data_IF_988893139861
#
_entry.id   IF_988893139861
#
_cell.length_a   1.000
_cell.length_b   1.000
_cell.length_c   1.000
_cell.angle_alpha   90.00
_cell.angle_beta   90.00
_cell.angle_gamma   90.00
#
_symmetry.space_group_name_H-M   'P 1'
#
loop_
_entity.id
_entity.type
_entity.pdbx_description
1 polymer ?
#
# COMPACT_ATOMS: atom_id res chain seq x y z
N UNK A 1 43.51 20.37 -22.81
CA UNK A 1 44.76 19.99 -22.20
C UNK A 1 45.82 20.49 -21.29
N UNK A 2 45.60 20.71 -20.11
CA UNK A 2 46.79 21.31 -19.66
C UNK A 2 46.93 20.51 -18.24
N UNK A 3 47.41 19.77 -17.42
CA UNK A 3 48.09 19.06 -16.15
C UNK A 3 48.85 19.53 -15.87
N UNK A 4 48.72 19.86 -14.22
CA UNK A 4 49.09 20.23 -13.33
C UNK A 4 48.73 19.59 -11.99
N UNK A 5 49.42 18.34 -11.28
CA UNK A 5 50.78 18.56 -10.79
C UNK A 5 50.20 18.52 -9.25
N UNK A 6 50.43 17.72 -8.63
CA UNK A 6 50.56 17.41 -7.05
C UNK A 6 51.71 18.51 -6.28
N UNK A 7 51.06 18.56 -5.21
CA UNK A 7 52.30 19.21 -3.77
C UNK A 7 51.67 19.15 -2.35
N UNK A 8 52.39 18.03 -2.39
CA UNK A 8 52.37 17.63 -0.87
C UNK A 8 53.04 18.29 0.39
N UNK A 9 52.43 18.66 1.26
CA UNK A 9 53.61 18.98 2.14
C UNK A 9 52.82 18.64 3.50
N UNK A 10 53.57 17.86 4.02
CA UNK A 10 54.03 17.28 5.10
C UNK A 10 54.30 18.56 6.28
N UNK A 11 53.58 18.56 7.32
CA UNK A 11 53.97 19.16 9.20
C UNK A 11 54.07 18.26 9.58
N UNK A 12 54.79 17.21 10.02
CA UNK A 12 55.48 16.66 11.29
C UNK A 12 55.43 17.46 12.55
N UNK A 13 54.73 17.40 13.55
CA UNK A 13 55.01 17.86 15.03
C UNK A 13 54.53 16.31 15.89
N UNK A 14 55.61 16.51 16.34
CA UNK A 14 56.51 15.31 17.04
C UNK A 14 55.76 16.46 18.79
N UNK A 15 54.70 15.69 19.75
CA UNK A 15 55.33 15.85 21.09
C UNK A 15 55.05 14.87 21.75
N UNK A 16 55.30 14.03 21.94
CA UNK A 16 55.30 12.69 22.69
C UNK A 16 55.22 13.66 24.69
N UNK A 17 54.31 12.93 25.05
CA UNK A 17 53.97 13.07 26.20
C UNK A 17 53.51 11.57 26.50
N UNK A 18 54.25 11.26 27.42
CA UNK A 18 54.32 9.69 28.44
C UNK A 18 52.78 9.64 29.40
N UNK A 19 51.85 9.31 29.71
CA UNK A 19 51.12 8.85 30.19
C UNK A 19 49.82 7.55 30.87
N UNK A 20 50.14 6.78 31.55
CA UNK A 20 49.16 5.91 32.23
C UNK A 20 48.23 5.01 31.50
N UNK A 21 48.90 3.63 31.22
CA UNK A 21 47.84 2.67 30.81
C UNK A 21 46.91 2.70 32.10
N UNK A 22 45.79 3.09 32.02
CA UNK A 22 44.77 2.56 33.02
C UNK A 22 44.09 1.21 32.46
N UNK A 23 44.18 0.34 33.13
CA UNK A 23 44.07 -1.72 33.12
C UNK A 23 42.33 -1.22 33.57
N UNK A 24 41.53 -0.91 32.52
CA UNK A 24 40.09 -0.97 32.86
C UNK A 24 40.11 -2.62 32.48
N UNK A 25 39.45 -3.59 33.65
CA UNK A 25 39.18 -4.53 32.99
C UNK A 25 37.78 -5.24 31.92
N UNK A 26 37.41 -5.87 30.94
CA UNK A 26 36.45 -5.98 30.90
C UNK A 26 35.60 -6.99 31.68
N UNK A 27 35.20 -6.43 32.52
CA UNK A 27 33.97 -7.14 32.60
C UNK A 27 32.58 -7.64 31.82
N UNK A 28 32.86 -8.53 30.87
CA UNK A 28 31.91 -9.03 30.27
C UNK A 28 30.43 -9.53 30.37
N UNK A 29 29.74 -8.14 30.45
CA UNK A 29 28.39 -8.46 30.41
C UNK A 29 27.81 -8.50 29.15
N UNK A 30 27.17 -9.85 29.23
CA UNK A 30 26.72 -10.59 27.70
C UNK A 30 25.39 -9.56 28.15
N UNK A 31 25.22 -8.65 27.78
CA UNK A 31 23.77 -7.79 27.34
C UNK A 31 23.40 -8.59 26.08
N UNK A 32 22.47 -10.06 26.46
CA UNK A 32 21.53 -10.71 25.65
C UNK A 32 20.28 -9.72 25.53
N UNK A 33 20.17 -8.42 24.85
CA UNK A 33 19.42 -7.68 23.87
C UNK A 33 18.59 -8.41 23.64
N UNK A 34 17.67 -9.19 23.69
CA UNK A 34 16.56 -9.40 23.20
C UNK A 34 15.82 -8.20 23.03
N UNK A 35 16.23 -7.21 22.29
CA UNK A 35 15.07 -6.55 22.32
C UNK A 35 13.39 -6.78 21.86
N UNK A 36 12.79 -7.23 23.00
CA UNK A 36 11.32 -6.87 22.67
C UNK A 36 11.06 -6.21 22.06
N UNK A 37 10.96 -6.42 20.67
CA UNK A 37 10.19 -5.11 19.44
C UNK A 37 8.95 -4.63 20.38
N UNK A 38 8.09 -3.45 20.85
CA UNK A 38 7.33 -3.33 21.26
C UNK A 38 5.86 -4.10 20.24
N UNK A 39 5.34 -5.05 20.91
CA UNK A 39 3.75 -5.58 20.44
C UNK A 39 3.13 -4.05 19.97
N UNK A 40 3.59 -3.32 18.79
CA UNK A 40 3.01 -2.39 17.87
C UNK A 40 1.68 -3.45 17.95
N UNK A 41 0.43 -3.07 18.89
CA UNK A 41 -0.86 -3.57 18.37
C UNK A 41 -1.61 -2.76 16.74
N UNK A 42 -1.66 -4.18 16.17
CA UNK A 42 -2.16 -3.77 14.44
C UNK A 42 -3.16 -2.09 15.17
N UNK A 43 -2.77 -1.28 14.30
CA UNK A 43 -3.32 0.15 13.97
C UNK A 43 -5.27 -0.33 13.90
N UNK A 44 -5.90 0.20 14.38
CA UNK A 44 -7.59 0.04 14.08
C UNK A 44 -8.04 0.33 12.91
N UNK A 45 -8.78 -0.49 12.08
CA UNK A 45 -8.94 0.12 11.14
C UNK A 45 -9.57 1.48 11.08
N UNK A 46 -9.48 2.60 10.08
CA UNK A 46 -10.01 3.33 9.50
C UNK A 46 -11.63 3.58 9.62
N UNK A 47 -11.69 4.31 10.17
CA UNK A 47 -13.59 4.68 10.02
C UNK A 47 -13.86 5.76 9.38
N UNK A 48 -14.87 5.93 8.30
CA UNK A 48 -15.18 6.51 7.91
C UNK A 48 -16.52 7.33 7.76
N UNK A 49 -16.97 8.71 8.72
CA UNK A 49 -18.14 8.99 9.32
C UNK A 49 -18.64 9.90 8.08
N UNK A 50 -19.65 10.51 8.10
CA UNK A 50 -20.39 10.85 7.42
C UNK A 50 -19.54 12.35 6.50
N UNK A 51 -19.47 12.39 5.67
CA UNK A 51 -19.21 14.11 5.20
C UNK A 51 -20.07 15.12 4.52
N UNK A 52 -21.06 14.74 4.84
CA UNK A 52 -22.52 15.50 3.99
C UNK A 52 -22.42 16.79 4.88
N UNK A 53 -22.04 17.06 6.09
CA UNK A 53 -22.47 18.31 6.97
C UNK A 53 -21.08 18.78 7.37
N UNK A 54 -19.83 18.52 6.86
CA UNK A 54 -18.35 19.07 7.49
C UNK A 54 -18.44 20.06 6.38
N UNK A 55 -18.68 21.67 7.35
CA UNK A 55 -18.81 22.43 6.27
C UNK A 55 -17.46 23.65 7.25
N UNK A 56 -16.65 23.11 7.49
CA UNK A 56 -15.64 23.38 7.96
C UNK A 56 -14.58 24.16 6.44
N UNK A 57 -13.66 25.34 6.51
CA UNK A 57 -13.51 25.60 5.23
C UNK A 57 -11.72 24.69 4.89
N UNK A 58 -11.57 23.68 5.83
CA UNK A 58 -10.82 22.66 5.25
C UNK A 58 -11.25 21.50 4.85
N UNK A 59 -12.33 21.37 4.94
CA UNK A 59 -12.73 20.11 4.16
C UNK A 59 -13.49 20.63 2.61
N UNK A 60 -12.51 19.89 2.09
CA UNK A 60 -12.85 20.16 0.55
C UNK A 60 -13.14 18.53 -0.25
N UNK A 61 -14.26 18.15 -0.54
CA UNK A 61 -14.33 16.83 -1.37
C UNK A 61 -13.62 17.36 -2.90
N UNK A 62 -12.78 16.06 -3.03
CA UNK A 62 -12.19 16.16 -4.38
C UNK A 62 -13.42 16.02 -5.61
N UNK A 63 -12.92 17.23 -6.09
CA UNK A 63 -13.54 16.99 -7.40
C UNK A 63 -13.06 16.04 -8.23
N UNK A 64 -14.05 15.74 -9.65
CA UNK A 64 -14.10 15.02 -10.77
C UNK A 64 -12.98 14.62 -11.52
N UNK A 65 -12.00 15.87 -11.21
CA UNK A 65 -10.90 16.12 -12.26
C UNK A 65 -9.70 15.46 -11.29
N UNK A 66 -9.77 15.66 -9.77
CA UNK A 66 -8.83 15.38 -8.62
C UNK A 66 -9.09 13.69 -8.95
N UNK A 67 -9.84 13.40 -9.16
CA UNK A 67 -10.02 11.78 -8.75
C UNK A 67 -9.65 11.29 -10.23
N UNK A 68 -9.78 12.04 -11.24
CA UNK A 68 -8.80 11.30 -13.10
C UNK A 68 -7.69 11.07 -13.05
N UNK A 69 -7.22 12.38 -11.53
CA UNK A 69 -5.76 12.16 -11.48
C UNK A 69 -5.32 11.14 -10.80
N UNK A 70 -5.97 10.62 -10.02
CA UNK A 70 -5.58 9.56 -9.39
C UNK A 70 -5.42 7.90 -10.01
N UNK A 71 -6.34 8.40 -11.05
CA UNK A 71 -6.91 7.33 -11.94
C UNK A 71 -5.28 7.23 -12.64
N UNK A 72 -4.84 8.16 -12.67
CA UNK A 72 -3.57 7.98 -14.29
C UNK A 72 -3.87 8.08 -15.74
N UNK A 73 -3.40 6.87 -16.57
CA UNK A 73 -4.07 7.01 -18.06
C UNK A 73 -4.92 6.07 -18.40
N UNK A 74 -5.69 5.52 -17.68
CA UNK A 74 -6.61 4.77 -17.41
C UNK A 74 -7.77 5.26 -18.21
N UNK A 75 -8.68 4.06 -19.33
CA UNK A 75 -9.42 3.98 -20.22
C UNK A 75 -11.17 4.24 -18.99
N UNK A 76 -11.12 5.05 -18.51
CA UNK A 76 -12.02 5.71 -17.66
C UNK A 76 -13.49 5.08 -18.66
N UNK A 77 -14.93 4.82 -18.35
CA UNK A 77 -15.84 4.75 -19.01
C UNK A 77 -16.92 5.49 -18.00
N UNK A 78 -16.77 5.50 -16.77
CA UNK A 78 -17.51 5.74 -15.87
C UNK A 78 -17.80 6.55 -14.75
N UNK A 79 -17.44 7.83 -14.20
CA UNK A 79 -17.34 8.26 -12.81
C UNK A 79 -18.88 8.91 -12.31
N UNK A 80 -18.67 8.56 -11.26
CA UNK A 80 -20.13 8.77 -10.55
C UNK A 80 -20.32 9.14 -9.45
N UNK A 81 -20.55 10.22 -8.49
CA UNK A 81 -20.81 10.85 -7.39
C UNK A 81 -21.88 10.39 -7.11
N UNK A 82 -21.67 9.22 -5.54
CA UNK A 82 -22.75 8.85 -4.80
C UNK A 82 -21.97 9.01 -3.75
N UNK A 83 -24.00 8.24 -2.29
CA UNK A 83 -23.15 7.96 -1.27
C UNK A 83 -22.41 6.43 -1.40
N UNK A 84 -22.00 5.89 -0.36
CA UNK A 84 -21.46 4.89 0.18
C UNK A 84 -22.68 3.31 -0.04
N UNK A 85 -23.32 3.73 0.38
CA UNK A 85 -24.79 2.72 0.41
C UNK A 85 -24.97 2.72 -0.99
N UNK A 86 -24.75 3.23 -2.07
CA UNK A 86 -25.33 3.38 -3.17
C UNK A 86 -24.37 3.14 -4.15
N UNK A 87 -23.20 2.96 -3.68
CA UNK A 87 -21.90 3.22 -4.43
C UNK A 87 -21.79 1.41 -4.72
N UNK A 88 -21.70 1.01 -2.81
CA UNK A 88 -21.06 -0.16 -2.73
C UNK A 88 -22.24 -1.43 -3.43
N UNK A 89 -21.59 -2.91 -3.55
CA UNK A 89 -22.10 -3.92 -3.94
C UNK A 89 -23.02 -4.60 -2.78
N UNK A 90 -24.28 -4.76 -3.18
CA UNK A 90 -25.06 -5.71 -2.05
C UNK A 90 -24.69 -6.23 -1.13
N UNK A 91 -23.24 -7.36 -1.64
CA UNK A 91 -22.70 -7.74 -0.65
C UNK A 91 -21.70 -7.51 -0.06
N UNK A 92 -21.69 -6.51 -0.27
CA UNK A 92 -20.20 -5.51 0.50
C UNK A 92 -21.15 -4.60 1.91
N UNK A 93 -20.18 -5.52 3.20
CA UNK A 93 -20.78 -4.86 4.52
C UNK A 93 -19.89 -4.35 5.40
N UNK A 94 -19.16 -3.43 5.28
CA UNK A 94 -18.20 -2.58 5.46
C UNK A 94 -19.51 -2.01 6.46
N UNK A 95 -19.01 -2.14 7.88
CA UNK A 95 -19.52 -1.17 8.70
C UNK A 95 -18.91 0.12 9.46
N UNK A 96 -17.42 -0.18 9.12
CA UNK A 96 -16.42 1.19 8.97
C UNK A 96 -16.72 2.37 8.06
N UNK A 97 -17.71 2.13 7.42
CA UNK A 97 -18.22 3.19 6.60
C UNK A 97 -19.41 3.54 6.37
N UNK A 98 -19.43 4.61 7.14
CA UNK A 98 -21.17 5.44 6.95
C UNK A 98 -22.11 5.55 6.04
N UNK A 99 -22.97 4.66 5.32
CA UNK A 99 -24.04 4.78 4.26
C UNK A 99 -24.42 6.12 3.80
N UNK A 100 -24.02 7.43 4.53
CA UNK A 100 -24.41 8.74 3.84
C UNK A 100 -22.81 9.35 3.58
N UNK A 101 -21.62 8.45 3.78
CA UNK A 101 -20.51 8.67 3.36
C UNK A 101 -20.45 9.10 1.83
N UNK A 102 -20.14 10.50 0.97
CA UNK A 102 -19.56 10.83 -0.44
C UNK A 102 -18.70 10.18 -0.93
N UNK A 103 -18.92 9.31 -2.04
CA UNK A 103 -17.48 8.38 -2.65
C UNK A 103 -17.81 9.02 -3.85
N UNK A 104 -16.94 8.69 -4.58
CA UNK A 104 -16.55 8.27 -6.19
C UNK A 104 -16.58 7.09 -6.93
N UNK A 105 -17.74 6.33 -7.29
CA UNK A 105 -17.82 5.49 -8.16
C UNK A 105 -17.04 5.23 -9.36
N UNK A 106 -15.99 4.58 -9.45
CA UNK A 106 -15.54 4.83 -11.09
C UNK A 106 -15.34 3.39 -11.53
N UNK A 107 -15.68 3.43 -12.68
CA UNK A 107 -15.52 2.11 -14.15
C UNK A 107 -14.33 2.47 -15.06
N UNK A 108 -13.83 1.70 -15.22
CA UNK A 108 -12.21 1.68 -15.82
C UNK A 108 -12.05 0.18 -16.55
N UNK A 109 -11.53 0.33 -17.96
CA UNK A 109 -11.46 -0.46 -19.04
C UNK A 109 -9.50 -0.69 -18.55
N UNK A 110 -9.31 -1.96 -18.29
CA UNK A 110 -7.70 -2.06 -18.49
C UNK A 110 -7.31 -3.25 -19.14
N UNK A 111 -6.98 -2.79 -20.79
CA UNK A 111 -6.96 -3.53 -21.89
C UNK A 111 -5.57 -4.41 -21.98
N UNK A 112 -4.42 -3.38 -20.81
CA UNK A 112 -3.16 -4.50 -20.68
C UNK A 112 -2.95 -5.38 -19.94
N UNK A 113 -4.48 -5.55 -18.71
CA UNK A 113 -4.20 -6.26 -17.53
C UNK A 113 -3.95 -5.26 -16.34
N UNK A 114 -4.19 -6.39 -15.43
CA UNK A 114 -4.49 -5.59 -13.96
C UNK A 114 -3.87 -6.38 -12.83
N UNK A 115 -2.53 -6.47 -12.17
CA UNK A 115 -2.35 -7.69 -10.77
C UNK A 115 -3.23 -7.16 -9.66
N UNK A 116 -3.51 -7.92 -8.70
CA UNK A 116 -3.96 -7.51 -7.92
C UNK A 116 -3.77 -8.89 -6.82
N UNK A 117 -4.48 -8.83 -5.08
CA UNK A 117 -4.03 -9.77 -4.69
C UNK A 117 -4.17 -11.09 -5.13
N UNK A 118 -3.55 -12.34 -5.03
CA UNK A 118 -4.38 -13.78 -5.36
C UNK A 118 -3.56 -13.91 -6.69
N UNK A 119 -3.78 -12.85 -7.83
CA UNK A 119 -3.31 -13.27 -9.18
C UNK A 119 -3.44 -11.89 -10.19
N UNK A 120 -3.66 -12.41 -11.41
CA UNK A 120 -3.87 -11.18 -12.26
C UNK A 120 -4.55 -11.42 -13.28
N UNK A 121 -5.48 -10.41 -14.05
CA UNK A 121 -6.13 -10.41 -15.11
C UNK A 121 -5.01 -10.20 -16.17
N UNK A 122 -4.78 -10.78 -17.31
CA UNK A 122 -3.65 -10.61 -18.44
C UNK A 122 -4.10 -10.02 -19.43
N UNK A 123 -5.44 -9.75 -19.42
CA UNK A 123 -5.60 -8.60 -20.51
C UNK A 123 -7.50 -8.21 -20.30
N UNK A 124 -7.97 -7.02 -20.76
CA UNK A 124 -9.10 -6.68 -20.97
C UNK A 124 -10.21 -6.85 -19.68
N UNK A 125 -9.30 -6.54 -18.36
CA UNK A 125 -9.92 -6.61 -16.99
C UNK A 125 -10.88 -5.07 -17.25
N UNK A 126 -12.23 -5.26 -16.93
CA UNK A 126 -13.11 -4.69 -15.86
C UNK A 126 -12.61 -3.98 -14.51
N UNK A 127 -12.79 -3.15 -14.13
CA UNK A 127 -12.16 -2.44 -13.00
C UNK A 127 -13.37 -1.61 -11.75
N UNK A 128 -14.47 -1.82 -11.46
CA UNK A 128 -15.07 -0.80 -10.34
C UNK A 128 -14.00 -0.92 -9.39
N UNK A 129 -14.01 0.98 -8.75
CA UNK A 129 -13.70 1.56 -7.95
C UNK A 129 -14.54 2.58 -7.25
N UNK A 130 -14.39 2.15 -5.75
CA UNK A 130 -15.00 3.30 -4.66
C UNK A 130 -14.35 3.96 -3.74
N UNK A 131 -13.89 5.25 -4.63
CA UNK A 131 -12.75 5.97 -4.07
C UNK A 131 -13.45 7.39 -2.59
N UNK A 132 -13.21 7.10 -1.71
CA UNK A 132 -13.69 8.33 -0.50
C UNK A 132 -13.40 9.64 -1.47
N UNK A 133 -14.48 10.46 -1.21
CA UNK A 133 -14.46 12.05 -2.02
C UNK A 133 -13.55 12.93 -1.08
N UNK A 134 -13.26 12.39 0.26
CA UNK A 134 -12.71 13.28 1.10
C UNK A 134 -11.21 13.10 1.27
N UNK A 135 -10.36 11.95 1.33
CA UNK A 135 -8.87 11.23 1.03
C UNK A 135 -9.05 11.33 0.20
N UNK A 136 -9.45 10.50 -1.04
CA UNK A 136 -8.79 9.84 -2.05
C UNK A 136 -8.40 8.44 -1.98
N UNK A 137 -8.84 8.00 -0.66
CA UNK A 137 -8.49 6.59 -0.40
C UNK A 137 -9.05 5.56 -0.97
N UNK A 138 -8.74 4.55 -1.35
CA UNK A 138 -9.60 3.61 -2.25
C UNK A 138 -10.45 2.62 -1.06
N UNK A 139 -11.78 2.57 -0.80
CA UNK A 139 -12.34 1.92 -0.48
C UNK A 139 -12.97 0.86 -0.21
N UNK A 140 -13.11 0.46 -1.78
CA UNK A 140 -13.00 -0.85 -2.51
C UNK A 140 -12.99 -0.90 -3.81
N UNK A 141 -12.22 -2.35 -4.31
CA UNK A 141 -12.01 -2.03 -5.43
C UNK A 141 -12.83 -3.96 -6.06
N UNK A 142 -13.06 -4.00 -7.07
CA UNK A 142 -13.58 -5.08 -7.82
C UNK A 142 -12.90 -5.21 -9.21
N UNK A 143 -12.46 -6.19 -9.45
CA UNK A 143 -11.41 -6.71 -10.87
C UNK A 143 -12.38 -7.58 -11.42
N UNK A 144 -12.83 -7.41 -12.63
CA UNK A 144 -13.86 -8.60 -13.30
C UNK A 144 -12.64 -9.00 -14.15
N UNK A 145 -12.40 -10.25 -14.42
CA UNK A 145 -11.38 -10.77 -15.87
C UNK A 145 -12.02 -11.52 -17.02
N UNK A 146 -12.07 -11.20 -18.38
CA UNK A 146 -12.87 -11.85 -18.95
C UNK A 146 -12.54 -13.59 -18.73
N UNK A 147 -13.06 -14.70 -19.37
CA UNK A 147 -12.95 -16.20 -19.33
C UNK A 147 -11.84 -16.09 -19.54
N UNK A 148 -10.66 -17.29 -19.30
CA UNK A 148 -9.70 -17.96 -19.42
C UNK A 148 -8.17 -16.42 -19.62
N UNK A 149 -8.68 -14.94 -18.78
CA UNK A 149 -7.49 -14.18 -18.67
C UNK A 149 -7.34 -13.89 -17.31
N UNK A 150 -7.81 -14.47 -16.46
CA UNK A 150 -7.34 -14.97 -14.91
C UNK A 150 -6.40 -15.95 -14.99
N UNK A 151 -5.25 -15.78 -13.64
CA UNK A 151 -4.26 -16.24 -13.74
C UNK A 151 -3.86 -15.69 -12.32
N UNK A 152 -3.89 -16.64 -11.26
CA UNK A 152 -3.56 -17.12 -9.87
C UNK A 152 -2.26 -17.29 -9.49
N UNK A 153 -1.73 -16.18 -8.53
CA UNK A 153 -0.25 -16.47 -7.87
C UNK A 153 -0.05 -17.58 -7.07
N UNK A 154 -0.96 -18.47 -6.68
CA UNK A 154 -1.03 -19.64 -6.34
C UNK A 154 -0.75 -20.52 -7.53
N UNK A 155 0.30 -21.65 -6.70
CA UNK A 155 0.13 -22.91 -7.59
C UNK A 155 -0.75 -23.53 -8.07
N UNK A 156 -0.68 -24.56 -9.13
CA UNK A 156 -1.79 -25.36 -9.41
C UNK A 156 -1.38 -26.20 -8.17
N UNK A 157 -3.02 -26.80 -7.72
CA UNK A 157 -2.63 -27.88 -7.21
C UNK A 157 -2.55 -29.17 -7.54
N UNK A 158 -1.31 -29.85 -7.07
CA UNK A 158 -0.87 -30.92 -7.64
C UNK A 158 -1.71 -32.15 -7.78
N UNK A 159 -1.84 -33.21 -8.37
CA UNK A 159 -2.52 -34.51 -8.55
C UNK A 159 -2.84 -35.21 -7.23
N UNK A 160 -1.49 -34.45 -5.80
CA UNK A 160 -1.70 -35.38 -4.95
C UNK A 160 -2.45 -34.59 -4.15
N UNK A 161 -2.83 -33.21 -4.14
CA UNK A 161 -3.39 -32.70 -3.36
C UNK A 161 -5.49 -32.78 -4.15
N UNK A 162 -5.01 -33.34 -5.08
CA UNK A 162 -6.49 -33.35 -5.21
C UNK A 162 -7.13 -34.75 -5.15
N UNK A 163 -5.81 -35.80 -5.09
CA UNK A 163 -6.41 -37.27 -4.08
C UNK A 163 -6.75 -37.03 -2.45
N UNK A 164 -6.04 -36.23 -1.93
CA UNK A 164 -6.50 -35.97 -0.51
C UNK A 164 -7.78 -35.72 -0.28
N UNK A 165 -8.51 -34.20 -1.14
CA UNK A 165 -9.94 -33.55 -1.23
C UNK A 165 -10.33 -34.89 -1.39
N UNK A 166 -10.10 -35.93 -2.28
CA UNK A 166 -11.39 -37.02 -2.73
C UNK A 166 -11.56 -37.78 -1.61
N UNK A 167 -10.56 -38.55 -1.07
CA UNK A 167 -10.51 -39.00 -0.07
C UNK A 167 -10.84 -38.55 1.80
N UNK A 168 -10.84 -37.70 1.52
CA UNK A 168 -11.39 -36.83 2.93
C UNK A 168 -13.47 -36.57 3.01
N UNK A 169 -13.76 -36.83 2.15
CA UNK A 169 -15.28 -36.57 1.79
C UNK A 169 -15.80 -38.19 2.53
#
# INVERSE_FOLDING_TARGET
>A
MKSFKQALLIVLMLSAAVGSIALVSTTSFAINEEQQQPETKPPLPAKYGGNSNKSDSEFKLKTQDEVTKLLGNRKIKEIKFLMWKDAKPATEYNLDIDGNRKVWKVTADYVGGIDFDGGRCKSNAKLTQVLDAETGDNLMFEVRCPKGSFESDRPKPIAEDLRILENSR
#
